data_IF_724499559081
#
_entry.id   IF_724499559081
#
_cell.length_a   1.000
_cell.length_b   1.000
_cell.length_c   1.000
_cell.angle_alpha   90.00
_cell.angle_beta   90.00
_cell.angle_gamma   90.00
#
_symmetry.space_group_name_H-M   'P 1'
#
loop_
_entity.id
_entity.type
_entity.pdbx_description
1 polymer ?
#
# COMPACT_ATOMS: atom_id res chain seq x y z
N UNK A 1 7.29 -19.06 -10.70
CA UNK A 1 6.52 -17.18 -9.71
C UNK A 1 6.97 -18.23 -8.49
N UNK A 2 7.92 -16.43 -7.79
CA UNK A 2 8.41 -16.45 -6.59
C UNK A 2 7.03 -16.36 -5.75
N UNK A 3 6.67 -17.40 -4.90
CA UNK A 3 5.18 -17.49 -4.44
C UNK A 3 5.69 -16.57 -2.84
N UNK A 4 5.32 -15.56 -2.28
CA UNK A 4 5.32 -15.14 -0.98
C UNK A 4 3.90 -15.86 -0.72
N UNK A 5 4.13 -17.06 0.41
CA UNK A 5 3.49 -17.13 1.16
C UNK A 5 3.17 -16.72 2.42
N UNK A 6 2.16 -16.35 2.74
CA UNK A 6 2.20 -15.86 4.42
C UNK A 6 1.47 -17.00 4.84
N UNK A 7 2.37 -17.35 6.08
CA UNK A 7 1.70 -18.78 7.09
C UNK A 7 -0.08 -17.85 7.56
N UNK A 8 -0.89 -18.84 7.06
CA UNK A 8 -2.27 -18.74 8.15
C UNK A 8 -1.92 -17.94 9.36
N UNK A 9 -1.01 -17.61 10.07
CA UNK A 9 -0.34 -16.54 11.51
C UNK A 9 -0.08 -15.38 11.13
N UNK A 10 0.55 -15.30 10.01
CA UNK A 10 1.26 -13.35 10.18
C UNK A 10 0.03 -13.00 8.65
N UNK A 11 -1.09 -12.43 9.33
CA UNK A 11 -2.34 -11.75 8.65
C UNK A 11 -2.24 -10.33 9.32
N UNK A 12 -0.93 -10.16 9.48
CA UNK A 12 -0.46 -9.00 10.35
C UNK A 12 -0.54 -7.32 9.26
N UNK A 13 -1.14 -6.27 9.61
CA UNK A 13 -1.11 -5.25 8.87
C UNK A 13 0.83 -5.25 8.24
N UNK A 14 1.03 -5.12 9.15
CA UNK A 14 3.16 -5.01 8.47
C UNK A 14 3.21 -6.16 7.39
N UNK A 15 3.00 -7.80 8.03
CA UNK A 15 3.54 -8.55 7.33
C UNK A 15 2.80 -9.25 5.53
N UNK A 16 1.24 -8.42 5.80
CA UNK A 16 0.77 -8.22 4.42
C UNK A 16 1.22 -7.21 3.55
N UNK A 17 1.89 -5.92 4.35
CA UNK A 17 2.33 -4.93 3.76
C UNK A 17 3.66 -5.09 3.24
N UNK A 18 4.87 -5.46 3.69
CA UNK A 18 6.14 -6.22 3.96
C UNK A 18 5.64 -7.47 2.46
N UNK A 19 4.96 -7.87 2.25
CA UNK A 19 4.76 -9.01 1.78
C UNK A 19 4.41 -8.94 0.40
N UNK A 20 3.57 -7.63 0.14
CA UNK A 20 3.08 -7.22 -1.43
C UNK A 20 3.95 -6.80 -2.02
N UNK A 21 4.50 -5.31 -1.14
CA UNK A 21 5.67 -4.60 -1.88
C UNK A 21 7.17 -5.46 -2.13
N UNK A 22 7.39 -6.69 -1.72
CA UNK A 22 8.30 -7.73 -2.09
C UNK A 22 8.00 -8.23 -3.34
N UNK A 23 6.30 -8.86 -3.34
CA UNK A 23 6.44 -9.44 -4.81
C UNK A 23 6.04 -8.29 -5.67
N UNK A 24 5.38 -6.86 -5.39
CA UNK A 24 5.83 -6.07 -6.71
C UNK A 24 6.91 -5.93 -7.25
N UNK A 25 7.71 -5.74 -6.38
CA UNK A 25 9.06 -5.04 -6.56
C UNK A 25 10.36 -6.21 -7.36
N UNK A 26 9.88 -7.53 -6.97
CA UNK A 26 10.26 -8.61 -7.89
C UNK A 26 9.73 -8.67 -8.80
N UNK A 27 8.47 -8.64 -9.33
CA UNK A 27 7.85 -8.27 -10.59
C UNK A 27 8.64 -7.12 -11.36
N UNK A 28 8.68 -6.03 -10.90
CA UNK A 28 8.94 -5.17 -11.94
C UNK A 28 10.79 -5.30 -12.28
N UNK A 29 11.42 -6.02 -11.17
CA UNK A 29 13.02 -6.33 -11.47
C UNK A 29 12.88 -7.33 -12.70
N UNK A 30 12.40 -8.72 -12.85
CA UNK A 30 11.61 -9.41 -13.74
C UNK A 30 11.40 -8.79 -14.91
N UNK A 31 10.67 -8.10 -14.86
CA UNK A 31 9.56 -7.41 -16.11
C UNK A 31 10.33 -5.92 -16.83
N UNK A 32 10.35 -5.35 -16.30
CA UNK A 32 11.44 -4.01 -16.68
C UNK A 32 12.97 -4.28 -16.60
N UNK A 33 13.56 -4.73 -16.38
CA UNK A 33 14.96 -4.65 -15.90
C UNK A 33 15.73 -6.05 -16.60
N UNK A 34 14.75 -7.70 -16.85
CA UNK A 34 14.77 -8.68 -17.24
C UNK A 34 15.96 -9.49 -16.58
N UNK A 35 16.14 -9.02 -15.01
CA UNK A 35 16.64 -9.52 -13.92
C UNK A 35 15.98 -10.97 -14.01
N UNK A 36 17.32 -12.13 -13.85
CA UNK A 36 16.68 -13.51 -13.81
C UNK A 36 17.18 -13.39 -12.37
N UNK A 37 16.35 -14.01 -11.63
CA UNK A 37 16.02 -14.42 -10.20
C UNK A 37 15.46 -15.79 -10.02
N UNK A 38 15.25 -16.74 -11.25
CA UNK A 38 15.01 -18.16 -11.39
C UNK A 38 15.94 -19.27 -10.08
N UNK A 39 17.59 -18.73 -10.03
CA UNK A 39 18.86 -18.91 -9.20
C UNK A 39 18.79 -18.02 -8.31
N UNK A 40 18.28 -17.15 -7.68
CA UNK A 40 18.57 -16.53 -6.49
C UNK A 40 17.40 -17.35 -5.13
N UNK A 41 18.15 -17.36 -4.24
CA UNK A 41 17.36 -18.08 -2.94
C UNK A 41 16.92 -16.92 -2.20
N UNK A 42 15.88 -16.20 -2.75
CA UNK A 42 15.07 -15.17 -2.02
C UNK A 42 14.30 -16.53 -0.96
N UNK A 43 14.78 -16.82 -0.16
CA UNK A 43 14.03 -17.60 1.04
C UNK A 43 13.79 -16.41 1.82
N UNK A 44 12.28 -16.30 1.75
CA UNK A 44 11.29 -15.68 2.75
C UNK A 44 11.43 -16.03 3.51
N UNK A 45 11.67 -15.16 5.36
CA UNK A 45 11.53 -15.88 6.15
C UNK A 45 10.00 -15.72 7.13
N UNK A 46 9.03 -16.52 6.44
CA UNK A 46 7.77 -16.81 6.76
C UNK A 46 7.53 -16.54 8.08
N UNK A 47 8.42 -16.51 8.84
CA UNK A 47 7.99 -16.99 10.17
C UNK A 47 7.40 -15.19 10.98
N UNK A 48 8.13 -13.76 10.22
CA UNK A 48 8.38 -12.83 10.72
C UNK A 48 8.37 -11.69 9.48
N UNK A 49 7.71 -12.24 8.58
CA UNK A 49 7.39 -11.46 7.08
C UNK A 49 8.36 -10.67 6.51
N UNK A 50 9.80 -11.11 6.98
CA UNK A 50 11.28 -10.82 6.36
C UNK A 50 11.75 -11.22 5.07
N UNK A 51 12.15 -10.05 4.17
CA UNK A 51 12.73 -10.37 3.00
C UNK A 51 14.41 -10.22 3.05
N UNK A 52 14.42 -11.92 3.09
CA UNK A 52 16.01 -12.04 3.68
C UNK A 52 17.07 -12.37 2.04
N UNK A 53 17.52 -10.82 1.51
CA UNK A 53 18.66 -10.42 0.99
C UNK A 53 18.47 -9.41 0.24
N UNK A 54 19.61 -8.85 0.23
CA UNK A 54 20.06 -7.33 -0.04
C UNK A 54 19.70 -6.40 -1.57
N UNK A 55 18.60 -7.53 -2.45
CA UNK A 55 17.82 -6.97 -3.68
C UNK A 55 16.63 -6.00 -3.66
N UNK A 56 16.33 -6.07 -2.56
CA UNK A 56 15.45 -4.74 -1.83
C UNK A 56 16.21 -4.18 -1.15
N UNK A 57 16.36 -3.34 -0.98
CA UNK A 57 17.11 -2.31 0.42
C UNK A 57 16.21 -2.40 1.60
N UNK A 58 15.91 -3.45 2.04
CA UNK A 58 15.05 -3.44 3.36
C UNK A 58 14.52 -2.65 4.03
N UNK A 59 15.51 -1.76 4.58
CA UNK A 59 15.17 -0.95 4.94
C UNK A 59 13.98 -0.11 4.36
N UNK A 60 13.51 -0.14 3.56
CA UNK A 60 12.48 1.51 2.61
C UNK A 60 11.65 0.32 3.26
N UNK A 61 11.33 -0.92 2.16
CA UNK A 61 10.04 -1.79 2.43
C UNK A 61 9.92 -1.77 4.28
N UNK A 62 10.40 -2.31 5.22
CA UNK A 62 10.60 -2.07 6.86
C UNK A 62 10.13 -0.71 7.11
N UNK A 63 10.68 0.34 6.28
CA UNK A 63 10.09 1.94 6.91
C UNK A 63 8.65 2.00 6.77
N UNK A 64 8.34 1.38 5.48
CA UNK A 64 6.92 1.47 4.86
C UNK A 64 5.77 0.82 5.99
N UNK A 65 6.51 -0.50 5.81
CA UNK A 65 5.65 -1.40 6.97
C UNK A 65 5.36 -1.06 8.42
N UNK A 66 6.32 -0.54 8.65
CA UNK A 66 6.38 0.02 10.62
C UNK A 66 5.57 1.42 9.89
N UNK A 67 5.39 2.36 9.20
CA UNK A 67 4.38 3.25 8.72
C UNK A 67 3.63 2.84 8.81
N UNK A 68 3.25 2.06 8.35
CA UNK A 68 1.64 1.84 7.53
C UNK A 68 0.75 1.03 9.07
N UNK A 69 1.64 0.35 9.76
CA UNK A 69 1.17 -0.55 11.68
C UNK A 69 1.50 1.09 12.80
N UNK A 70 2.31 1.37 12.04
CA UNK A 70 2.17 2.81 13.19
C UNK A 70 0.83 3.94 12.74
N UNK A 71 -0.16 3.75 11.84
CA UNK A 71 -1.26 4.75 11.17
C UNK A 71 -2.13 4.22 12.03
N UNK A 72 -2.43 3.12 12.63
CA UNK A 72 -3.66 2.71 13.54
C UNK A 72 -3.20 3.66 15.07
N UNK A 73 -2.26 4.22 15.39
CA UNK A 73 -1.73 4.40 16.52
C UNK A 73 -1.90 5.39 16.40
N UNK A 74 -1.79 6.21 15.25
CA UNK A 74 -1.28 7.86 15.14
C UNK A 74 -2.78 8.16 14.86
N UNK A 75 -3.78 7.36 14.25
CA UNK A 75 -5.06 7.91 13.44
C UNK A 75 -6.04 7.36 14.20
N UNK A 76 -6.29 6.59 15.55
CA UNK A 76 -6.92 5.16 16.23
C UNK A 76 -8.40 6.06 16.26
N UNK A 77 -8.88 7.47 16.50
CA UNK A 77 -9.83 8.07 16.40
C UNK A 77 -10.55 8.80 15.03
N UNK A 78 -9.41 8.96 14.23
CA UNK A 78 -9.86 9.50 12.45
C UNK A 78 -10.71 8.48 11.53
N UNK A 79 -12.02 8.14 11.42
CA UNK A 79 -13.01 7.74 10.94
C UNK A 79 -12.42 7.35 9.87
N UNK A 80 -11.97 8.24 8.77
CA UNK A 80 -11.89 8.70 7.18
C UNK A 80 -10.23 7.76 7.27
N UNK A 81 -9.88 7.55 8.10
CA UNK A 81 -8.36 6.57 8.15
C UNK A 81 -8.38 4.98 8.07
N UNK A 82 -9.80 4.46 9.07
CA UNK A 82 -10.32 3.41 8.94
C UNK A 82 -11.36 3.09 8.25
N UNK A 83 -12.46 3.79 7.80
CA UNK A 83 -13.57 3.42 7.13
C UNK A 83 -14.53 3.36 8.07
N UNK A 84 -14.01 3.62 9.14
CA UNK A 84 -15.66 3.76 10.48
C UNK A 84 -16.28 4.75 9.67
N UNK A 85 -17.90 4.38 10.42
CA UNK A 85 -18.68 5.61 9.97
C UNK A 85 -19.26 5.31 8.50
N UNK A 86 -19.07 3.77 7.89
CA UNK A 86 -19.14 4.61 6.46
C UNK A 86 -18.70 5.89 5.46
N UNK A 87 -17.56 6.09 6.02
CA UNK A 87 -16.34 7.40 5.64
C UNK A 87 -16.18 6.95 4.04
N UNK A 88 -16.69 5.94 3.41
CA UNK A 88 -16.31 6.02 1.52
C UNK A 88 -16.47 7.00 1.05
N UNK A 89 -16.50 8.37 1.21
CA UNK A 89 -16.12 9.77 0.87
C UNK A 89 -15.09 10.32 0.86
N UNK A 90 -14.97 10.00 2.44
CA UNK A 90 -13.49 10.89 2.80
C UNK A 90 -12.18 9.94 2.84
N UNK A 91 -12.93 8.44 3.04
CA UNK A 91 -11.44 7.73 3.27
C UNK A 91 -10.53 7.78 1.56
N UNK A 92 -11.38 7.78 0.35
CA UNK A 92 -10.63 7.48 -0.83
C UNK A 92 -9.86 8.85 -1.29
N UNK A 93 -10.55 9.69 -0.80
CA UNK A 93 -9.69 11.29 -0.88
C UNK A 93 -8.67 11.33 -0.32
N UNK A 94 -8.72 10.75 1.14
CA UNK A 94 -7.50 10.84 1.79
C UNK A 94 -6.30 9.95 1.46
N UNK A 95 -6.60 8.52 0.80
CA UNK A 95 -5.63 7.99 -0.23
C UNK A 95 -5.24 8.82 -1.19
N UNK A 96 -6.11 9.19 -1.93
CA UNK A 96 -5.52 10.22 -2.74
C UNK A 96 -4.60 11.25 -2.63
N UNK A 97 -4.95 11.74 -1.74
CA UNK A 97 -4.02 12.95 -1.62
C UNK A 97 -2.89 12.73 -0.46
N UNK A 98 -2.49 11.69 -0.15
CA UNK A 98 -1.59 10.69 0.37
C UNK A 98 -1.00 10.28 -0.71
N UNK A 99 -1.33 9.53 -1.90
CA UNK A 99 -0.89 9.40 -3.13
C UNK A 99 -0.01 10.64 -4.10
N UNK A 100 -0.99 11.45 -3.99
CA UNK A 100 -0.17 12.64 -4.60
C UNK A 100 1.19 13.42 -3.56
N UNK A 101 0.96 13.16 -2.31
CA UNK A 101 2.20 13.76 -1.32
C UNK A 101 2.96 13.05 -1.17
N UNK A 102 2.77 11.65 -1.49
CA UNK A 102 4.09 10.91 -2.17
C UNK A 102 4.83 11.12 -2.92
N UNK A 103 4.28 11.56 -4.06
CA UNK A 103 4.63 11.35 -4.98
C UNK A 103 5.29 12.95 -5.46
N UNK A 104 5.10 13.99 -5.07
CA UNK A 104 5.73 14.81 -4.50
C UNK A 104 6.53 15.28 -3.76
N UNK A 105 6.77 14.79 -2.95
CA UNK A 105 7.97 14.03 -1.80
C UNK A 105 9.00 13.74 -2.46
N UNK A 106 8.56 13.17 -3.53
CA UNK A 106 9.94 12.27 -4.27
C UNK A 106 10.47 13.07 -5.22
N UNK A 107 9.46 13.67 -6.05
CA UNK A 107 9.89 14.57 -7.58
C UNK A 107 9.83 15.82 -7.53
N UNK A 108 9.92 16.29 -6.21
CA UNK A 108 10.17 17.87 -6.07
C UNK A 108 11.01 18.19 -4.92
N UNK A 109 10.78 17.36 -3.66
CA UNK A 109 11.21 17.84 -2.20
C UNK A 109 12.75 16.83 -2.30
N UNK A 110 13.00 15.75 -3.05
CA UNK A 110 13.63 14.71 -2.17
C UNK A 110 13.62 14.43 -0.91
N UNK A 111 12.37 14.42 -0.29
CA UNK A 111 11.96 13.82 1.25
C UNK A 111 11.50 12.69 1.09
N UNK A 112 12.56 11.71 0.72
CA UNK A 112 12.23 10.19 0.53
C UNK A 112 11.63 9.56 1.69
N UNK A 113 12.33 10.22 2.81
CA UNK A 113 11.54 9.35 4.14
C UNK A 113 10.43 9.90 4.42
N UNK A 114 9.82 11.06 3.89
CA UNK A 114 8.73 11.56 4.23
C UNK A 114 7.61 11.10 3.49
N UNK A 115 8.42 10.39 1.99
CA UNK A 115 7.43 9.59 1.31
C UNK A 115 6.79 8.49 1.24
N UNK A 116 7.99 7.45 2.53
CA UNK A 116 7.99 6.90 2.64
C UNK A 116 7.11 6.18 4.06
N UNK A 117 6.99 7.51 4.60
CA UNK A 117 5.77 7.41 5.80
C UNK A 117 4.34 7.43 5.21
N UNK A 118 4.25 8.48 4.53
CA UNK A 118 3.38 9.04 3.63
C UNK A 118 2.33 7.51 2.64
N UNK A 119 3.63 6.79 2.57
CA UNK A 119 3.11 5.82 1.13
C UNK A 119 2.92 4.51 2.15
N UNK A 120 3.41 4.30 3.67
CA UNK A 120 3.38 3.54 4.55
C UNK A 120 1.53 3.60 4.95
N UNK A 121 1.50 4.72 4.86
CA UNK A 121 0.31 5.49 6.13
C UNK A 121 -0.92 5.21 4.81
N UNK A 122 -0.80 5.48 3.14
CA UNK A 122 -1.97 5.46 2.47
C UNK A 122 -2.08 3.87 2.37
N UNK A 123 -1.04 2.79 2.27
CA UNK A 123 -1.47 1.69 2.20
C UNK A 123 -2.10 0.98 3.45
N UNK A 124 -1.98 1.32 4.47
CA UNK A 124 -2.76 1.15 5.83
C UNK A 124 -4.10 1.13 5.47
N UNK A 125 -4.59 2.75 5.14
CA UNK A 125 -5.94 3.38 4.48
C UNK A 125 -6.80 2.61 3.33
N UNK A 126 -5.71 1.93 2.36
CA UNK A 126 -6.27 1.13 1.92
C UNK A 126 -6.56 -0.63 1.76
N UNK A 127 -5.76 -1.18 3.07
CA UNK A 127 -6.26 -2.24 3.60
C UNK A 127 -7.08 -1.88 4.36
N UNK A 128 -7.47 -0.81 5.20
CA UNK A 128 -8.94 -0.82 5.75
C UNK A 128 -10.33 -0.93 5.14
N UNK A 129 -9.65 -0.68 4.28
CA UNK A 129 -11.11 -0.37 2.53
C UNK A 129 -11.31 -1.97 2.78
N UNK A 130 -10.46 -2.51 1.65
CA UNK A 130 -10.72 -3.85 1.76
C UNK A 130 -10.88 -4.94 2.40
N UNK A 131 -11.04 -4.45 3.78
CA UNK A 131 -11.47 -5.44 5.26
C UNK A 131 -12.58 -5.17 5.45
N UNK A 132 -13.11 -3.77 5.25
CA UNK A 132 -14.52 -3.33 5.98
C UNK A 132 -15.41 -2.72 4.79
N UNK A 133 -15.38 -3.20 3.51
CA UNK A 133 -16.18 -2.96 2.54
C UNK A 133 -16.39 -3.98 1.96
N UNK A 134 -17.80 -4.30 1.30
CA UNK A 134 -18.45 -5.38 0.36
C UNK A 134 -17.31 -5.60 -0.98
N UNK A 135 -16.57 -5.13 -1.30
CA UNK A 135 -15.87 -4.42 -2.51
C UNK A 135 -15.80 -5.57 -3.30
N UNK A 136 -14.98 -6.79 -2.58
CA UNK A 136 -14.70 -7.96 -3.42
C UNK A 136 -16.24 -8.69 -3.98
N UNK A 137 -16.96 -8.79 -2.68
CA UNK A 137 -18.23 -9.28 -2.60
C UNK A 137 -18.71 -8.83 -3.60
N UNK A 138 -19.12 -7.91 -4.30
CA UNK A 138 -19.75 -7.33 -5.66
C UNK A 138 -18.93 -7.40 -6.54
N UNK A 139 -18.25 -8.44 -6.86
CA UNK A 139 -17.42 -8.64 -7.97
C UNK A 139 -16.74 -7.68 -8.73
N UNK A 140 -16.61 -6.73 -8.19
CA UNK A 140 -15.63 -5.80 -8.60
C UNK A 140 -13.83 -6.16 -8.37
N UNK A 141 -13.07 -6.64 -9.12
CA UNK A 141 -11.94 -7.70 -9.59
C UNK A 141 -11.04 -6.73 -9.80
N UNK A 142 -11.41 -5.18 -9.91
CA UNK A 142 -9.74 -4.19 -10.80
C UNK A 142 -10.20 -3.20 -9.22
N UNK A 143 -8.58 -2.64 -9.17
CA UNK A 143 -8.51 -1.40 -8.23
C UNK A 143 -8.90 -0.15 -8.97
N UNK A 144 -8.87 -0.28 -10.22
CA UNK A 144 -9.33 1.05 -11.13
C UNK A 144 -10.60 1.69 -11.25
N UNK A 145 -11.54 0.47 -11.26
CA UNK A 145 -12.61 0.77 -11.53
C UNK A 145 -13.97 1.13 -10.58
N UNK A 146 -13.66 0.81 -8.93
CA UNK A 146 -14.55 2.06 -7.97
C UNK A 146 -12.88 2.86 -7.52
N UNK A 147 -12.01 2.54 -7.07
CA UNK A 147 -11.21 2.91 -6.08
C UNK A 147 -10.81 4.63 -7.04
N UNK A 148 -10.79 4.26 -8.59
CA UNK A 148 -10.53 4.70 -9.58
C UNK A 148 -11.87 5.59 -10.14
N UNK A 149 -13.27 5.07 -10.62
CA UNK A 149 -14.38 5.80 -11.48
C UNK A 149 -15.05 6.42 -10.22
N UNK A 150 -15.49 6.41 -9.05
CA UNK A 150 -16.62 6.28 -8.24
C UNK A 150 -16.01 7.69 -7.43
N UNK A 151 -14.76 7.71 -7.34
CA UNK A 151 -13.84 8.35 -6.55
C UNK A 151 -13.07 9.63 -7.42
N UNK A 152 -12.88 8.92 -8.99
CA UNK A 152 -11.96 9.95 -9.91
C UNK A 152 -12.75 10.82 -10.94
N UNK A 153 -14.02 9.84 -11.05
CA UNK A 153 -15.47 10.30 -12.13
C UNK A 153 -16.55 10.74 -11.88
N UNK A 154 -16.77 10.82 -10.42
CA UNK A 154 -17.64 10.85 -9.57
C UNK A 154 -17.64 12.67 -9.90
N UNK A 155 -18.81 13.44 -10.28
CA UNK A 155 -18.95 14.71 -10.69
C UNK A 155 -18.59 15.97 -9.21
N UNK A 156 -19.26 14.45 -8.14
CA UNK A 156 -18.66 15.51 -6.96
C UNK A 156 -17.36 16.24 -6.18
N UNK A 157 -16.53 15.50 -7.15
CA UNK A 157 -14.82 16.08 -6.64
C UNK A 157 -14.36 16.97 -7.95
N UNK A 158 -14.76 16.87 -8.96
CA UNK A 158 -14.04 17.69 -9.80
C UNK A 158 -13.33 19.07 -9.95
N UNK A 159 -13.45 19.43 -8.61
CA UNK A 159 -13.12 21.05 -7.80
C UNK A 159 -11.86 20.64 -7.29
N UNK A 160 -11.63 19.67 -7.05
CA UNK A 160 -10.29 18.87 -6.43
C UNK A 160 -8.48 19.62 -7.13
N UNK A 161 -9.26 19.57 -8.43
CA UNK A 161 -7.65 20.08 -9.08
C UNK A 161 -7.27 21.92 -9.12
N UNK A 162 -8.17 22.29 -8.96
CA UNK A 162 -7.61 23.64 -8.57
C UNK A 162 -7.18 24.16 -7.29
N UNK A 163 -5.92 23.65 -6.58
CA UNK A 163 -5.20 23.84 -5.41
C UNK A 163 -3.59 23.51 -5.78
#
# INVERSE_FOLDING_TARGET
FGTCHLEEKDTTHYGVTVCGLCRVTIGCLKLAYKIDLTHSDVKFNQTNGQCDKDIVKDITIKAIGASNTKTDLKEMLKEKSHFDSETFVGGPKLILKRFQTTVDSIMKDDHYDQARKTFGAMLRILQDFYSHSNFIELENNSPTNILGERIFKGSEYANMYEL
#
